data_IF_887926663759
#
_entry.id   IF_887926663759
#
_cell.length_a   1.000
_cell.length_b   1.000
_cell.length_c   1.000
_cell.angle_alpha   90.00
_cell.angle_beta   90.00
_cell.angle_gamma   90.00
#
_symmetry.space_group_name_H-M   'P 1'
#
loop_
_entity.id
_entity.type
_entity.pdbx_description
1 polymer ?
#
# COMPACT_ATOMS: atom_id res chain seq x y z
N UNK A 1 5.89 17.64 -9.36
CA UNK A 1 6.58 16.35 -8.24
C UNK A 1 7.54 16.80 -6.98
N UNK A 2 6.86 16.89 -5.90
CA UNK A 2 8.12 17.31 -4.78
C UNK A 2 8.88 16.25 -4.74
N UNK A 3 10.27 16.71 -4.65
CA UNK A 3 11.79 16.07 -4.83
C UNK A 3 11.88 15.53 -3.07
N UNK A 4 12.31 14.12 -2.95
CA UNK A 4 11.64 13.52 -1.35
C UNK A 4 13.72 13.73 -1.52
N UNK A 5 14.17 13.60 -0.03
CA UNK A 5 15.28 13.46 0.14
C UNK A 5 15.80 12.34 0.78
N UNK A 6 16.93 11.39 1.11
CA UNK A 6 17.48 10.82 1.77
C UNK A 6 16.58 10.26 2.91
N UNK A 7 16.23 11.17 3.65
CA UNK A 7 15.37 11.17 4.94
C UNK A 7 13.73 10.94 4.94
N UNK A 8 13.42 11.21 3.84
CA UNK A 8 12.11 11.46 3.88
C UNK A 8 11.92 9.08 2.65
N UNK A 9 13.02 9.24 2.20
CA UNK A 9 13.15 7.59 1.44
C UNK A 9 13.55 6.79 2.82
N UNK A 10 14.16 7.29 3.54
CA UNK A 10 14.25 6.25 4.52
C UNK A 10 13.20 6.00 5.27
N UNK A 11 12.36 6.95 5.94
CA UNK A 11 11.18 6.75 6.47
C UNK A 11 10.04 6.12 5.61
N UNK A 12 10.48 6.30 4.69
CA UNK A 12 9.17 5.71 3.55
C UNK A 12 9.81 4.48 3.65
N UNK A 13 11.15 3.64 3.51
CA UNK A 13 11.13 2.50 3.58
C UNK A 13 10.66 1.96 4.70
N UNK A 14 11.02 2.16 5.73
CA UNK A 14 11.03 1.64 7.27
C UNK A 14 9.37 1.56 7.52
N UNK A 15 8.50 2.53 6.97
CA UNK A 15 6.99 2.41 6.89
C UNK A 15 6.77 0.98 6.03
N UNK A 16 7.18 1.14 4.89
CA UNK A 16 6.94 0.05 4.18
C UNK A 16 7.10 -1.55 4.92
N UNK A 17 8.16 -1.70 5.66
CA UNK A 17 8.41 -2.47 6.31
C UNK A 17 7.36 -2.80 7.36
N UNK A 18 7.25 -2.19 8.34
CA UNK A 18 6.18 -1.93 9.51
C UNK A 18 5.57 -0.95 9.31
N UNK A 19 4.30 -0.14 9.18
CA UNK A 19 3.70 0.93 9.51
C UNK A 19 3.50 1.10 10.92
N UNK A 20 3.43 -0.14 12.08
CA UNK A 20 3.26 0.52 13.18
C UNK A 20 5.07 0.52 13.81
N UNK A 21 5.85 0.64 12.79
CA UNK A 21 6.99 1.48 13.83
C UNK A 21 6.99 2.40 14.49
N UNK A 22 7.02 2.74 16.26
CA UNK A 22 7.36 3.98 16.45
C UNK A 22 7.78 5.01 16.27
N UNK A 23 7.74 6.18 16.34
CA UNK A 23 8.79 7.56 15.95
C UNK A 23 9.92 7.73 16.59
N UNK A 24 10.27 6.76 17.88
CA UNK A 24 11.23 6.92 18.44
C UNK A 24 12.24 5.89 17.80
N UNK A 25 11.86 4.92 17.37
CA UNK A 25 12.89 4.08 16.13
C UNK A 25 13.27 4.69 15.21
N UNK A 26 11.84 5.14 14.61
CA UNK A 26 12.34 5.73 13.24
C UNK A 26 13.54 6.90 13.47
N UNK A 27 13.07 7.90 14.38
CA UNK A 27 14.28 8.72 14.91
C UNK A 27 15.24 8.43 14.79
N UNK A 28 15.68 7.35 15.68
CA UNK A 28 17.07 6.53 15.83
C UNK A 28 17.29 6.46 14.54
N UNK A 29 16.86 5.79 13.60
CA UNK A 29 17.59 5.49 12.65
C UNK A 29 17.93 6.48 11.58
N UNK A 30 16.89 7.71 11.67
CA UNK A 30 17.08 8.68 10.63
C UNK A 30 17.97 10.32 11.01
N UNK A 31 18.86 10.06 12.60
CA UNK A 31 19.24 10.84 12.85
C UNK A 31 18.78 11.89 13.33
N UNK A 32 17.11 12.49 13.59
CA UNK A 32 16.22 13.16 14.19
C UNK A 32 15.28 12.69 15.24
N UNK A 33 14.98 14.10 15.64
CA UNK A 33 13.77 14.08 17.00
C UNK A 33 12.92 13.27 16.39
N UNK A 34 12.17 12.91 16.91
CA UNK A 34 10.69 12.23 16.91
C UNK A 34 9.55 13.26 16.46
N UNK A 35 9.71 14.27 17.19
CA UNK A 35 9.20 15.52 16.65
C UNK A 35 9.13 15.73 14.93
N UNK A 36 10.55 15.89 15.08
CA UNK A 36 10.71 16.09 13.32
C UNK A 36 10.32 14.77 12.42
N UNK A 37 10.08 14.02 12.76
CA UNK A 37 9.92 12.30 12.12
C UNK A 37 8.80 12.94 12.04
N UNK A 38 8.15 12.87 12.79
CA UNK A 38 6.62 12.88 13.04
C UNK A 38 6.10 14.16 12.11
N UNK A 39 6.85 15.44 11.62
CA UNK A 39 6.36 16.67 11.01
C UNK A 39 6.95 15.93 9.42
N UNK A 40 7.58 15.31 9.38
CA UNK A 40 8.40 15.08 7.64
C UNK A 40 7.42 13.90 7.43
N UNK A 41 6.46 13.05 8.64
CA UNK A 41 5.15 11.71 8.27
C UNK A 41 4.19 12.47 7.85
N UNK A 42 3.64 13.69 8.10
CA UNK A 42 2.62 14.63 8.27
C UNK A 42 2.59 15.25 6.80
N UNK A 43 3.83 15.58 6.30
CA UNK A 43 4.10 16.32 5.20
C UNK A 43 3.99 15.52 3.69
N UNK A 44 4.48 14.22 4.05
CA UNK A 44 4.36 12.41 3.09
C UNK A 44 2.89 12.52 2.78
N UNK A 45 2.51 12.61 3.91
CA UNK A 45 0.98 12.09 4.24
C UNK A 45 -0.23 13.57 2.99
N UNK A 46 0.02 14.30 3.48
CA UNK A 46 -0.52 16.07 2.51
C UNK A 46 -0.31 15.98 1.22
N UNK A 47 0.89 15.96 1.31
CA UNK A 47 1.52 15.68 -0.24
C UNK A 47 0.64 14.84 -0.95
N UNK A 48 0.40 13.66 -0.77
CA UNK A 48 0.01 12.04 -1.32
C UNK A 48 1.22 11.31 -1.38
N UNK A 49 2.43 11.52 -1.27
CA UNK A 49 3.45 10.23 -1.25
C UNK A 49 2.89 9.20 -0.32
N UNK A 50 2.18 9.47 0.69
CA UNK A 50 2.36 8.51 2.03
C UNK A 50 0.74 8.20 1.49
N UNK A 51 0.11 7.09 1.35
CA UNK A 51 -1.02 7.63 0.22
C UNK A 51 -2.25 6.88 1.58
N UNK A 52 -1.73 5.86 2.50
CA UNK A 52 -2.49 5.74 3.68
C UNK A 52 -1.83 3.92 3.90
N UNK A 53 -2.44 3.32 5.15
CA UNK A 53 -1.75 2.55 6.04
C UNK A 53 -2.00 1.72 5.80
N UNK A 54 -2.44 -0.04 5.75
CA UNK A 54 -2.76 -1.12 5.86
C UNK A 54 -2.43 -2.02 6.69
N UNK A 55 -3.18 -3.43 7.44
CA UNK A 55 -2.68 -3.99 8.05
C UNK A 55 -2.37 -5.38 6.56
N UNK A 56 -1.54 -6.51 6.51
CA UNK A 56 -1.37 -7.82 6.33
C UNK A 56 -2.48 -8.90 7.13
N UNK A 57 -3.49 -9.08 7.00
CA UNK A 57 -4.14 -10.18 7.70
C UNK A 57 -4.05 -11.61 6.96
N UNK A 58 -4.09 -12.31 8.07
CA UNK A 58 -3.85 -14.17 7.36
C UNK A 58 -5.64 -14.33 7.33
N UNK A 59 -5.79 -14.50 6.01
CA UNK A 59 -7.60 -14.90 5.37
C UNK A 59 -7.85 -15.86 6.20
N UNK A 60 -7.37 -16.92 6.84
CA UNK A 60 -7.97 -17.92 7.59
C UNK A 60 -8.60 -17.65 8.46
N UNK A 61 -8.14 -16.61 9.23
CA UNK A 61 -8.79 -15.66 10.21
C UNK A 61 -9.54 -14.88 10.20
N UNK A 62 -9.73 -14.72 8.75
CA UNK A 62 -11.23 -13.91 8.34
C UNK A 62 -11.86 -14.82 7.52
N UNK A 63 -12.64 -15.95 7.90
CA UNK A 63 -12.92 -16.73 7.25
C UNK A 63 -12.58 -17.15 6.31
N UNK A 64 -12.00 -16.91 5.12
CA UNK A 64 -11.47 -17.33 4.13
C UNK A 64 -10.40 -18.56 3.69
N UNK A 65 -11.47 -19.28 3.82
CA UNK A 65 -10.28 -20.51 3.68
C UNK A 65 -10.33 -21.10 2.52
N UNK A 66 -10.16 -20.42 1.64
CA UNK A 66 -9.36 -21.10 0.18
C UNK A 66 -9.08 -19.69 -0.23
N UNK A 67 -7.72 -19.89 -0.78
CA UNK A 67 -7.06 -18.50 -1.22
C UNK A 67 -7.09 -18.99 -2.96
N UNK A 68 -7.82 -18.42 -3.88
CA UNK A 68 -7.52 -18.51 -5.12
C UNK A 68 -7.10 -17.39 -6.00
N UNK A 69 -6.41 -17.73 -7.43
CA UNK A 69 -5.70 -16.61 -8.06
C UNK A 69 -6.43 -16.79 -9.52
N UNK A 70 -7.05 -15.84 -9.72
CA UNK A 70 -8.12 -16.15 -10.85
C UNK A 70 -7.60 -14.89 -12.06
N UNK A 71 -7.36 -15.46 -13.35
CA UNK A 71 -6.75 -14.92 -14.29
C UNK A 71 -7.45 -14.58 -15.54
N UNK A 72 -7.98 -12.92 -15.07
CA UNK A 72 -9.14 -12.74 -16.12
C UNK A 72 -8.76 -11.75 -17.30
N UNK A 73 -8.61 -12.24 -18.49
CA UNK A 73 -8.82 -11.08 -19.67
C UNK A 73 -10.01 -10.44 -19.98
N UNK A 74 -9.79 -9.06 -19.42
CA UNK A 74 -10.36 -8.15 -19.55
C UNK A 74 -9.70 -6.72 -20.55
N UNK A 75 -10.73 -6.34 -21.41
CA UNK A 75 -10.90 -5.62 -22.50
C UNK A 75 -10.68 -4.33 -21.72
N UNK A 76 -9.25 -3.87 -22.54
CA UNK A 76 -8.68 -1.82 -21.75
C UNK A 76 -10.12 -1.19 -21.40
N UNK A 77 -11.18 -1.30 -22.81
CA UNK A 77 -12.63 -0.33 -22.61
C UNK A 77 -13.15 -0.75 -21.60
N UNK A 78 -13.30 -1.64 -21.28
CA UNK A 78 -14.14 -2.14 -20.00
C UNK A 78 -13.18 -2.18 -18.55
N UNK A 79 -12.01 -1.57 -18.03
CA UNK A 79 -11.22 -1.45 -17.23
C UNK A 79 -12.31 -0.80 -16.30
N UNK A 80 -12.43 0.54 -16.73
CA UNK A 80 -12.77 1.52 -15.57
C UNK A 80 -14.45 0.95 -15.34
N UNK A 81 -15.02 0.10 -15.63
CA UNK A 81 -16.24 -0.38 -14.98
C UNK A 81 -15.88 -1.94 -14.60
N UNK A 82 -15.10 -2.91 -14.66
CA UNK A 82 -14.81 -4.16 -13.80
C UNK A 82 -13.88 -3.69 -12.67
N UNK A 83 -13.21 -2.80 -12.38
CA UNK A 83 -12.16 -2.41 -11.18
C UNK A 83 -13.47 -2.04 -10.11
N UNK A 84 -14.20 -1.35 -10.37
CA UNK A 84 -15.21 -1.09 -9.09
C UNK A 84 -16.41 -1.79 -9.23
N UNK A 85 -16.63 -2.66 -9.82
CA UNK A 85 -16.85 -4.11 -9.84
C UNK A 85 -16.63 -5.02 -9.07
N UNK A 86 -15.30 -5.49 -9.07
CA UNK A 86 -14.67 -6.20 -8.12
C UNK A 86 -14.48 -5.56 -7.13
N UNK A 87 -14.22 -4.66 -6.92
CA UNK A 87 -14.21 -4.21 -5.68
C UNK A 87 -15.50 -4.02 -4.73
N UNK A 88 -16.20 -4.21 -4.95
CA UNK A 88 -17.61 -4.49 -4.29
C UNK A 88 -17.82 -5.61 -4.14
N UNK A 89 -17.32 -6.90 -4.07
CA UNK A 89 -17.67 -8.08 -3.65
C UNK A 89 -16.62 -8.36 -2.18
N UNK A 90 -17.47 -8.76 -1.47
CA UNK A 90 -16.50 -8.85 -0.46
C UNK A 90 -15.12 -9.98 -0.53
N UNK A 91 -15.64 -10.66 -0.58
CA UNK A 91 -15.02 -11.76 -1.02
C UNK A 91 -13.45 -11.45 -2.07
N UNK A 92 -13.15 -10.56 -2.43
CA UNK A 92 -11.93 -9.99 -3.54
C UNK A 92 -10.91 -9.24 -2.21
N UNK A 93 -10.04 -10.15 -1.89
CA UNK A 93 -8.89 -9.67 -1.42
C UNK A 93 -7.77 -8.83 -2.04
N UNK A 94 -7.38 -9.03 -3.46
CA UNK A 94 -6.42 -8.72 -3.38
C UNK A 94 -6.87 -8.16 -5.51
N UNK A 95 -6.69 -7.46 -6.11
CA UNK A 95 -6.72 -7.31 -7.53
C UNK A 95 -5.87 -6.14 -8.14
N UNK A 96 -4.97 -6.94 -9.20
CA UNK A 96 -3.93 -6.65 -9.31
C UNK A 96 -3.61 -6.97 -11.01
N UNK A 97 -3.43 -5.46 -12.03
CA UNK A 97 -2.75 -5.55 -13.45
C UNK A 97 -1.20 -6.32 -13.47
N UNK A 98 -1.44 -6.90 -14.89
CA UNK A 98 0.01 -7.39 -15.08
C UNK A 98 -0.28 -7.03 -16.62
N UNK A 99 1.03 -7.42 -16.76
CA UNK A 99 1.46 -6.96 -18.21
C UNK A 99 1.66 -9.05 -18.99
N UNK A 100 1.36 -8.66 -20.32
CA UNK A 100 1.16 -9.70 -21.22
C UNK A 100 -0.48 -10.43 -21.51
N UNK A 101 -0.47 -11.57 -21.49
CA UNK A 101 -2.06 -12.17 -21.74
C UNK A 101 -3.21 -12.07 -21.02
N UNK A 102 -2.47 -12.08 -19.90
CA UNK A 102 -3.36 -11.58 -18.32
C UNK A 102 -3.49 -9.79 -18.18
N UNK A 103 -4.73 -9.65 -18.00
CA UNK A 103 -4.42 -8.10 -17.82
C UNK A 103 -5.32 -8.31 -16.31
N UNK A 104 -5.48 -8.65 -15.20
CA UNK A 104 -5.92 -8.82 -14.13
C UNK A 104 -5.44 -10.72 -12.81
N UNK A 105 -5.04 -10.49 -11.78
CA UNK A 105 -4.24 -11.76 -11.48
C UNK A 105 -4.96 -11.40 -9.99
#
# INVERSE_FOLDING_TARGET
MKKLDKVDKKIIQILQKNARTPLKEIAAQVFLSSPSVSARIEKLEHEGVITGYSAKVNPLYLNYHIKAFINLEVEPLQKPVFYPFIEKIPNVVECNCVTGDYSML
#
